data_IF_544038910558
#
_entry.id   IF_544038910558
#
_cell.length_a   1.000
_cell.length_b   1.000
_cell.length_c   1.000
_cell.angle_alpha   90.00
_cell.angle_beta   90.00
_cell.angle_gamma   90.00
#
_symmetry.space_group_name_H-M   'P 1'
#
loop_
_entity.id
_entity.type
_entity.pdbx_description
1 polymer ?
#
# COMPACT_ATOMS: atom_id res chain seq x y z
N UNK A 1 -13.44 16.79 -0.03
CA UNK A 1 -13.44 15.25 -0.08
C UNK A 1 -11.98 15.01 0.60
N UNK A 2 -12.66 14.57 1.84
CA UNK A 2 -11.69 14.44 3.02
C UNK A 2 -10.50 12.77 1.90
N UNK A 3 -9.79 12.41 1.22
CA UNK A 3 -8.69 12.04 0.59
C UNK A 3 -8.45 11.13 1.72
N UNK A 4 -9.07 10.20 2.38
CA UNK A 4 -8.73 9.37 3.79
C UNK A 4 -7.53 8.31 3.20
N UNK A 5 -6.66 8.64 3.05
CA UNK A 5 -5.35 7.78 3.16
C UNK A 5 -4.30 8.31 3.37
N UNK A 6 -3.50 6.82 4.30
CA UNK A 6 -2.42 7.38 5.06
C UNK A 6 -1.06 6.74 4.54
N UNK A 7 0.02 6.94 4.73
CA UNK A 7 1.24 7.24 4.02
C UNK A 7 1.97 6.98 4.99
N UNK A 8 2.57 5.39 4.53
CA UNK A 8 3.76 4.71 5.36
C UNK A 8 5.34 4.63 4.87
N UNK A 9 6.10 5.12 4.94
CA UNK A 9 7.74 5.43 4.52
C UNK A 9 8.71 3.93 5.28
N UNK A 10 8.55 3.01 4.34
CA UNK A 10 9.95 2.13 4.78
C UNK A 10 11.11 3.02 4.40
N UNK A 11 12.04 3.23 5.43
CA UNK A 11 12.75 3.59 5.50
C UNK A 11 14.45 2.62 5.71
N UNK A 12 15.42 2.41 5.52
CA UNK A 12 16.58 1.55 5.99
C UNK A 12 16.17 0.93 7.55
N UNK A 13 16.25 1.50 8.42
CA UNK A 13 15.70 1.11 9.68
C UNK A 13 14.29 1.11 10.18
N UNK A 14 13.52 0.97 9.04
CA UNK A 14 11.99 0.71 9.57
C UNK A 14 12.06 -0.97 9.78
N UNK A 15 11.04 -0.89 10.93
CA UNK A 15 11.15 -2.61 11.38
C UNK A 15 9.70 -3.39 10.79
N UNK A 16 9.50 -4.50 10.58
CA UNK A 16 8.68 -5.15 10.16
C UNK A 16 7.57 -5.07 11.01
N UNK A 17 7.64 -5.12 12.49
CA UNK A 17 6.80 -4.68 13.46
C UNK A 17 6.05 -3.31 13.23
N UNK A 18 6.88 -2.25 12.90
CA UNK A 18 6.10 -1.08 12.70
C UNK A 18 5.43 -0.93 11.17
N UNK A 19 5.39 -1.86 10.01
CA UNK A 19 4.65 -1.73 9.08
C UNK A 19 3.55 -2.57 9.25
N UNK A 20 3.20 -3.76 10.61
CA UNK A 20 2.29 -4.94 11.17
C UNK A 20 1.40 -3.36 11.97
N UNK A 21 1.67 -2.93 12.70
CA UNK A 21 0.90 -1.90 13.51
C UNK A 21 0.46 -0.90 12.81
N UNK A 22 1.01 -0.43 11.82
CA UNK A 22 0.15 0.86 10.62
C UNK A 22 -0.62 -0.05 10.23
N UNK A 23 -0.53 -1.44 9.58
CA UNK A 23 -2.06 -1.73 8.71
C UNK A 23 -3.00 -2.27 10.07
N UNK A 24 -2.20 -2.59 11.00
CA UNK A 24 -3.54 -2.53 12.18
C UNK A 24 -4.02 -1.38 12.92
N UNK A 25 -3.43 -0.72 12.81
CA UNK A 25 -4.17 1.18 13.08
C UNK A 25 -5.02 1.39 12.17
N UNK A 26 -4.94 0.89 10.81
CA UNK A 26 -5.42 1.73 9.91
C UNK A 26 -6.31 0.69 9.40
N UNK A 27 -6.70 -0.08 9.47
CA UNK A 27 -7.51 -1.29 9.11
C UNK A 27 -8.95 -0.99 8.24
N UNK A 28 -9.03 0.07 8.41
CA UNK A 28 -10.63 0.84 7.81
C UNK A 28 -10.08 2.08 6.67
N UNK A 29 -8.73 2.12 6.63
CA UNK A 29 -8.44 3.44 5.73
C UNK A 29 -7.59 2.98 4.86
N UNK A 30 -7.46 3.66 3.24
CA UNK A 30 -6.86 3.84 2.38
C UNK A 30 -5.40 3.56 2.69
N UNK A 31 -4.46 2.97 2.12
CA UNK A 31 -2.42 2.85 2.60
C UNK A 31 -2.58 2.90 1.32
N UNK A 32 -1.28 3.95 1.68
CA UNK A 32 -0.08 4.35 0.45
C UNK A 32 1.39 3.82 1.24
N UNK A 33 1.82 2.89 0.66
CA UNK A 33 3.39 2.65 0.85
C UNK A 33 4.51 2.64 0.34
N UNK A 34 5.74 3.18 0.25
CA UNK A 34 6.83 3.36 -0.28
C UNK A 34 8.03 2.85 0.56
N UNK A 35 8.77 2.40 -0.38
CA UNK A 35 10.22 2.25 -0.07
C UNK A 35 11.11 3.43 -0.33
N UNK A 36 11.72 4.18 0.72
CA UNK A 36 12.60 5.45 0.61
C UNK A 36 13.79 5.27 -0.51
N UNK A 37 14.01 4.02 -0.64
CA UNK A 37 14.78 3.85 -1.54
C UNK A 37 14.61 2.51 -2.66
N UNK A 38 14.53 2.13 -4.23
CA UNK A 38 14.59 1.20 -4.74
C UNK A 38 15.16 0.29 -4.87
N UNK A 39 16.24 0.07 -3.99
CA UNK A 39 17.47 -0.61 -3.89
C UNK A 39 17.08 -1.92 -2.69
N UNK A 40 16.54 -1.58 -1.96
CA UNK A 40 16.36 -2.74 -0.76
C UNK A 40 14.83 -2.60 -0.10
N UNK A 41 14.31 -3.55 -1.08
CA UNK A 41 13.26 -4.08 -1.35
C UNK A 41 13.17 -5.20 -0.05
N UNK A 42 13.53 -5.35 1.00
CA UNK A 42 13.18 -6.55 1.71
C UNK A 42 11.88 -7.34 1.49
N UNK A 43 12.31 -8.29 1.07
CA UNK A 43 11.03 -9.57 0.87
C UNK A 43 10.35 -9.54 1.73
N UNK A 44 10.49 -9.63 2.92
CA UNK A 44 9.63 -10.01 4.50
C UNK A 44 8.46 -8.89 4.17
N UNK A 45 9.05 -7.32 3.98
CA UNK A 45 8.09 -6.34 4.38
C UNK A 45 7.02 -6.25 2.87
N UNK A 46 7.62 -6.66 1.44
CA UNK A 46 6.56 -6.87 0.32
C UNK A 46 5.90 -7.86 0.58
N UNK A 47 6.39 -9.43 1.12
CA UNK A 47 4.97 -10.36 1.42
C UNK A 47 4.16 -9.92 2.48
N UNK A 48 4.20 -9.26 4.21
CA UNK A 48 3.41 -8.26 4.51
C UNK A 48 2.57 -7.52 4.39
N UNK A 49 2.91 -6.73 3.13
CA UNK A 49 2.34 -5.76 2.09
C UNK A 49 0.82 -6.73 1.37
N UNK A 50 1.76 -8.07 0.64
CA UNK A 50 1.11 -8.46 -0.07
C UNK A 50 -0.46 -9.46 0.50
N UNK A 51 0.09 -10.24 1.90
CA UNK A 51 -0.76 -10.75 3.13
C UNK A 51 -1.88 -9.83 3.33
N UNK A 52 -1.24 -8.69 3.58
CA UNK A 52 -2.35 -7.50 4.17
C UNK A 52 -3.36 -7.07 2.66
N UNK A 53 -3.02 -7.16 1.93
CA UNK A 53 -3.98 -6.71 0.58
C UNK A 53 -5.19 -7.75 0.27
N UNK A 54 -4.82 -9.20 0.95
CA UNK A 54 -5.76 -9.81 0.86
C UNK A 54 -7.25 -9.75 2.49
N UNK A 55 -6.73 -9.01 3.23
CA UNK A 55 -7.52 -9.24 4.33
C UNK A 55 -7.52 -7.78 4.69
N UNK A 56 -7.04 -6.98 4.65
CA UNK A 56 -7.03 -5.27 4.66
C UNK A 56 -8.86 -4.59 3.83
N UNK A 57 -9.48 -4.15 4.98
CA UNK A 57 -10.89 -3.80 4.34
C UNK A 57 -10.67 -2.94 3.28
N UNK A 58 -9.81 -2.07 3.12
CA UNK A 58 -9.79 -0.99 1.98
C UNK A 58 -8.56 -1.09 1.23
N UNK A 59 -7.91 -0.18 0.39
CA UNK A 59 -6.98 -0.44 -0.37
C UNK A 59 -5.76 -0.86 -0.05
N UNK A 60 -4.66 -1.15 -0.80
CA UNK A 60 -3.55 -1.45 -0.36
C UNK A 60 -2.87 -0.66 -1.71
N UNK A 61 -1.67 0.36 -1.14
CA UNK A 61 -1.04 0.97 -2.76
C UNK A 61 0.79 1.12 -2.61
N UNK A 62 1.63 0.36 -3.40
CA UNK A 62 2.30 0.41 -3.26
C UNK A 62 3.04 1.23 -4.24
N UNK A 63 4.10 2.11 -3.77
CA UNK A 63 4.46 2.80 -4.87
C UNK A 63 6.04 2.59 -5.26
N UNK A 64 6.20 2.13 -5.77
CA UNK A 64 7.42 1.81 -6.35
C UNK A 64 7.93 1.80 -8.17
N UNK A 65 9.16 1.94 -8.72
CA UNK A 65 9.66 2.56 -9.95
C UNK A 65 9.86 1.04 -10.98
N UNK A 66 10.35 0.07 -10.17
CA UNK A 66 11.29 -1.17 -10.63
C UNK A 66 10.97 -2.15 -9.97
N UNK A 67 9.71 -2.30 -9.27
CA UNK A 67 8.83 -3.21 -8.80
C UNK A 67 8.17 -4.27 -9.47
N UNK A 68 7.95 -5.53 -9.62
CA UNK A 68 6.90 -6.05 -10.00
C UNK A 68 6.86 -7.25 -9.19
N UNK A 69 5.67 -7.71 -8.77
CA UNK A 69 5.04 -8.49 -7.65
C UNK A 69 3.93 -9.28 -8.36
N UNK A 70 4.27 -11.03 -8.31
CA UNK A 70 3.34 -11.71 -8.91
C UNK A 70 2.13 -11.78 -7.88
N UNK A 71 0.89 -11.31 -8.73
CA UNK A 71 -0.55 -11.49 -7.99
C UNK A 71 -0.39 -10.44 -6.84
N UNK A 72 0.08 -9.07 -6.97
CA UNK A 72 -0.03 -7.91 -6.33
C UNK A 72 -0.19 -6.75 -7.81
N UNK A 73 -1.35 -6.57 -8.07
CA UNK A 73 -1.66 -5.28 -9.30
C UNK A 73 -1.06 -4.27 -8.39
N UNK A 74 -1.65 -3.66 -7.21
CA UNK A 74 -1.49 -2.30 -6.99
C UNK A 74 -0.32 -1.37 -6.47
N UNK A 75 0.55 -1.59 -7.81
CA UNK A 75 2.34 -1.12 -8.06
C UNK A 75 1.83 -0.15 -9.01
N UNK A 76 2.53 1.02 -8.37
CA UNK A 76 2.67 2.05 -9.52
C UNK A 76 3.72 2.89 -9.28
N UNK A 77 4.39 3.96 -10.01
CA UNK A 77 5.77 4.64 -9.89
C UNK A 77 5.42 5.89 -9.13
N UNK A 78 4.11 6.39 -9.43
CA UNK A 78 4.15 7.59 -8.46
C UNK A 78 2.95 8.22 -7.24
N UNK A 79 2.87 8.53 -6.94
CA UNK A 79 1.91 9.16 -5.60
C UNK A 79 0.48 9.79 -6.37
N UNK A 80 0.83 10.44 -7.53
CA UNK A 80 -0.56 10.59 -8.25
C UNK A 80 -1.32 9.24 -8.35
N UNK A 81 -0.63 8.36 -9.40
CA UNK A 81 -1.33 7.11 -9.90
C UNK A 81 -1.98 6.76 -8.70
N UNK A 82 -0.73 6.66 -7.68
CA UNK A 82 -1.51 5.68 -6.28
C UNK A 82 -2.99 6.39 -5.87
N UNK A 83 -2.88 7.80 -5.84
CA UNK A 83 -4.33 8.44 -5.59
C UNK A 83 -5.40 7.65 -6.61
N UNK A 84 -4.92 7.73 -7.88
CA UNK A 84 -5.80 7.63 -9.18
C UNK A 84 -6.27 6.15 -8.70
N UNK A 85 -5.59 4.89 -8.15
CA UNK A 85 -6.41 3.44 -7.89
C UNK A 85 -7.51 3.71 -6.89
N UNK A 86 -6.59 4.41 -5.87
CA UNK A 86 -7.87 4.37 -4.60
C UNK A 86 -9.13 4.95 -5.00
N UNK A 87 -9.11 6.26 -5.73
CA UNK A 87 -10.12 6.67 -6.29
C UNK A 87 -11.04 5.50 -6.51
N UNK A 88 -10.73 4.90 -7.39
CA UNK A 88 -11.45 4.11 -8.64
C UNK A 88 -11.94 2.26 -7.84
N UNK A 89 -10.82 2.40 -6.62
CA UNK A 89 -11.59 1.06 -5.99
C UNK A 89 -12.36 1.63 -4.67
N UNK A 90 -12.55 2.45 -4.55
CA UNK A 90 -13.40 3.64 -3.63
C UNK A 90 -14.97 3.69 -4.36
N UNK A 91 -14.58 4.25 -5.49
CA UNK A 91 -16.01 4.13 -6.53
C UNK A 91 -16.78 2.76 -7.18
N UNK A 92 -15.87 1.49 -6.66
CA UNK A 92 -15.90 0.48 -7.22
C UNK A 92 -16.74 -0.17 -5.75
N UNK A 93 -15.97 0.12 -4.99
CA UNK A 93 -16.81 -0.57 -3.46
C UNK A 93 -17.70 0.32 -3.54
N UNK A 94 -18.31 1.48 -3.68
CA UNK A 94 -19.73 2.19 -3.72
C UNK A 94 -20.73 1.62 -4.33
N UNK A 95 -19.88 1.04 -5.54
CA UNK A 95 -20.99 0.67 -6.25
C UNK A 95 -21.31 -0.35 -6.60
N UNK A 96 -20.44 -1.42 -5.15
CA UNK A 96 -20.70 -2.95 -5.16
C UNK A 96 -20.04 -3.80 -5.94
N UNK A 97 -18.97 -3.53 -6.80
CA UNK A 97 -18.57 -4.58 -8.54
C UNK A 97 -17.46 -4.24 -7.83
#
# INVERSE_FOLDING_TARGET
MNKSHVFFLIQKNTKLQDLKDFFDLNYDNNCIVQFETDYDHDYIFLKEIQNNNSTHKKSIVLISKNLTLDNFNNITPTLQEALDIIEIEEIERSLNI
#
